data_IF_348451377688
#
_entry.id   IF_348451377688
#
_cell.length_a   1.000
_cell.length_b   1.000
_cell.length_c   1.000
_cell.angle_alpha   90.00
_cell.angle_beta   90.00
_cell.angle_gamma   90.00
#
_symmetry.space_group_name_H-M   'P 1'
#
loop_
_entity.id
_entity.type
_entity.pdbx_description
1 polymer ?
#
# COMPACT_ATOMS: atom_id res chain seq x y z
N UNK A 1 -16.44 -20.60 -13.63
CA UNK A 1 -15.36 -19.98 -12.88
C UNK A 1 -15.21 -20.49 -11.68
N UNK A 2 -13.84 -20.62 -11.08
CA UNK A 2 -14.07 -21.23 -9.67
C UNK A 2 -14.53 -20.28 -8.60
N UNK A 3 -14.58 -20.71 -7.61
CA UNK A 3 -15.28 -19.33 -6.41
C UNK A 3 -13.93 -18.89 -5.98
N UNK A 4 -12.84 -19.20 -6.48
CA UNK A 4 -11.19 -18.65 -6.21
C UNK A 4 -11.15 -16.84 -7.01
N UNK A 5 -11.42 -17.37 -8.33
CA UNK A 5 -11.13 -16.05 -9.08
C UNK A 5 -12.52 -15.63 -8.93
N UNK A 6 -13.65 -15.15 -8.22
CA UNK A 6 -14.76 -14.50 -8.02
C UNK A 6 -14.18 -13.68 -6.77
N UNK A 7 -13.58 -14.32 -5.89
CA UNK A 7 -12.80 -13.66 -4.52
C UNK A 7 -12.00 -13.13 -5.00
N UNK A 8 -11.01 -13.28 -5.69
CA UNK A 8 -10.17 -12.37 -6.44
C UNK A 8 -10.29 -10.66 -6.97
N UNK A 9 -11.89 -10.98 -7.92
CA UNK A 9 -12.18 -10.08 -8.77
C UNK A 9 -12.80 -8.74 -7.57
N UNK A 10 -13.95 -9.63 -6.21
CA UNK A 10 -14.45 -8.96 -5.33
C UNK A 10 -13.20 -7.98 -4.50
N UNK A 11 -11.90 -9.06 -4.35
CA UNK A 11 -10.66 -8.35 -3.31
C UNK A 11 -10.57 -7.24 -3.98
N UNK A 12 -10.35 -7.11 -5.43
CA UNK A 12 -9.48 -6.18 -6.15
C UNK A 12 -10.53 -4.66 -5.86
N UNK A 13 -11.87 -5.17 -6.32
CA UNK A 13 -12.79 -3.79 -6.09
C UNK A 13 -13.11 -3.27 -4.70
N UNK A 14 -12.43 -3.66 -3.13
CA UNK A 14 -12.44 -3.72 -2.39
C UNK A 14 -11.45 -2.96 -2.30
N UNK A 15 -10.11 -3.10 -2.31
CA UNK A 15 -8.76 -2.61 -3.09
C UNK A 15 -8.92 -1.42 -3.51
N UNK A 16 -9.37 -1.11 -4.51
CA UNK A 16 -9.75 0.26 -5.20
C UNK A 16 -10.41 1.33 -4.39
N UNK A 17 -11.44 0.48 -3.64
CA UNK A 17 -12.02 1.73 -2.88
C UNK A 17 -11.41 2.12 -1.69
N UNK A 18 -10.63 1.09 -1.30
CA UNK A 18 -9.50 1.05 -0.20
C UNK A 18 -8.35 2.00 -0.11
N UNK A 19 -7.75 2.20 -1.20
CA UNK A 19 -6.82 2.92 -2.16
C UNK A 19 -7.73 4.56 -2.06
N UNK A 20 -8.94 5.14 -2.66
CA UNK A 20 -9.41 5.89 -2.62
C UNK A 20 -9.62 6.72 -1.04
N UNK A 21 -9.68 5.39 -0.40
CA UNK A 21 -10.13 5.96 1.20
C UNK A 21 -8.70 6.32 1.78
N UNK A 22 -7.77 5.30 1.13
CA UNK A 22 -6.47 5.97 1.61
C UNK A 22 -5.86 7.70 1.33
N UNK A 23 -5.90 7.77 -0.45
CA UNK A 23 -5.83 9.34 -0.88
C UNK A 23 -6.85 10.28 -0.20
N UNK A 24 -7.98 10.24 0.63
CA UNK A 24 -8.83 10.85 1.31
C UNK A 24 -8.08 11.19 3.15
N UNK A 25 -7.30 10.11 3.42
CA UNK A 25 -6.94 10.61 4.62
C UNK A 25 -5.52 11.10 4.16
N UNK A 26 -5.10 10.94 3.32
CA UNK A 26 -3.82 12.04 2.59
C UNK A 26 -3.43 13.46 2.73
N UNK A 27 -5.32 14.06 2.69
CA UNK A 27 -5.85 15.21 2.26
C UNK A 27 -5.44 15.69 4.09
N UNK A 28 -5.81 14.90 5.08
CA UNK A 28 -6.08 15.35 6.31
C UNK A 28 -4.59 16.41 6.70
N UNK A 29 -4.90 17.35 7.83
CA UNK A 29 -4.23 18.50 7.86
C UNK A 29 -2.38 18.08 8.96
N UNK A 30 -2.89 16.95 9.28
CA UNK A 30 -1.31 16.51 10.59
C UNK A 30 -0.69 15.35 9.45
N UNK A 31 0.05 16.03 9.51
CA UNK A 31 2.03 15.00 9.02
C UNK A 31 1.90 13.52 9.10
N UNK A 32 1.39 12.92 10.19
CA UNK A 32 0.88 11.44 10.88
C UNK A 32 -0.20 10.97 9.88
N UNK A 33 -1.43 12.18 9.62
CA UNK A 33 -2.47 11.24 9.03
C UNK A 33 -1.73 10.94 7.09
N UNK A 34 -0.69 11.91 6.53
CA UNK A 34 -0.47 11.96 5.66
C UNK A 34 0.94 10.63 5.47
N UNK A 35 1.24 10.41 6.47
CA UNK A 35 1.90 8.90 6.68
C UNK A 35 1.21 7.83 6.32
N UNK A 36 0.52 7.95 7.34
CA UNK A 36 -1.08 6.63 7.42
C UNK A 36 -0.96 6.32 5.96
N UNK A 37 -1.90 7.57 5.05
CA UNK A 37 -2.47 7.17 4.03
C UNK A 37 -1.28 7.03 2.68
N UNK A 38 -0.15 7.39 2.86
CA UNK A 38 0.76 6.95 1.95
C UNK A 38 1.11 5.31 2.23
N UNK A 39 1.33 5.17 3.68
CA UNK A 39 1.80 3.28 3.99
C UNK A 39 0.66 2.86 3.69
N UNK A 40 -0.38 3.24 3.99
CA UNK A 40 -2.06 2.02 3.52
C UNK A 40 -1.81 2.10 2.39
N UNK A 41 -1.31 3.08 1.25
CA UNK A 41 -1.72 2.85 -0.18
C UNK A 41 -0.65 2.28 -1.02
N UNK A 42 0.45 2.23 -0.30
CA UNK A 42 1.57 1.29 -0.96
C UNK A 42 1.68 0.23 -0.45
N UNK A 43 1.19 -0.32 0.68
CA UNK A 43 0.29 -1.68 1.02
C UNK A 43 -0.70 -2.01 -0.05
N UNK A 44 -1.53 -1.16 -0.26
CA UNK A 44 -2.96 -1.99 -1.39
C UNK A 44 -2.39 -2.25 -2.81
N UNK A 45 -1.17 -1.27 -2.79
CA UNK A 45 -0.33 -1.66 -4.23
C UNK A 45 -0.12 -2.95 -4.44
N UNK A 46 0.89 -3.13 -3.37
CA UNK A 46 1.30 -4.31 -2.77
C UNK A 46 0.71 -5.56 -3.66
N UNK A 47 -0.29 -5.62 -2.94
CA UNK A 47 -1.42 -7.04 -2.88
C UNK A 47 -2.06 -6.61 -3.86
N UNK A 48 -2.34 -5.42 -4.62
CA UNK A 48 -2.56 -5.73 -5.73
C UNK A 48 -2.10 -6.10 -6.83
N UNK A 49 -1.14 -5.89 -7.22
CA UNK A 49 0.02 -6.47 -7.94
C UNK A 49 0.07 -7.74 -7.66
N UNK A 50 0.11 -8.30 -6.39
CA UNK A 50 0.10 -9.55 -6.15
C UNK A 50 -1.24 -10.18 -6.42
N UNK A 51 -2.22 -10.60 -6.73
CA UNK A 51 -3.69 -10.70 -7.05
C UNK A 51 -3.49 -10.51 -8.67
N UNK A 52 -3.13 -9.52 -8.94
CA UNK A 52 -3.50 -9.25 -10.87
C UNK A 52 -2.20 -10.27 -11.35
N UNK A 53 -0.97 -9.93 -10.98
CA UNK A 53 0.50 -10.82 -11.43
C UNK A 53 -0.19 -12.31 -10.97
N UNK A 54 -0.67 -12.87 -10.28
CA UNK A 54 -1.22 -14.35 -9.88
C UNK A 54 -2.18 -14.68 -11.10
N UNK A 55 -3.37 -13.72 -11.39
CA UNK A 55 -4.57 -14.23 -12.95
C UNK A 55 -3.57 -13.98 -13.88
N UNK A 56 -2.56 -13.37 -14.16
CA UNK A 56 -2.26 -12.72 -15.66
C UNK A 56 -0.79 -13.61 -15.98
N UNK A 57 -0.46 -14.69 -14.62
CA UNK A 57 1.04 -15.70 -14.21
C UNK A 57 2.02 -14.48 -14.77
N UNK A 58 2.46 -13.06 -14.04
CA UNK A 58 3.96 -12.75 -14.36
C UNK A 58 4.86 -13.29 -13.71
N UNK A 59 6.33 -13.20 -14.29
CA UNK A 59 7.46 -13.54 -13.57
C UNK A 59 7.37 -13.06 -12.15
N UNK A 60 8.02 -11.65 -12.05
CA UNK A 60 8.38 -11.00 -11.55
C UNK A 60 7.90 -10.27 -10.70
N UNK A 61 6.41 -10.22 -10.37
CA UNK A 61 5.57 -9.49 -9.69
C UNK A 61 5.35 -9.66 -7.83
N UNK A 62 5.34 -11.02 -7.62
CA UNK A 62 6.54 -11.26 -6.19
C UNK A 62 7.54 -10.31 -5.69
N UNK A 63 8.33 -10.32 -6.05
CA UNK A 63 9.66 -9.47 -6.22
C UNK A 63 9.27 -7.79 -5.65
N UNK A 64 8.50 -7.52 -6.80
CA UNK A 64 8.20 -6.57 -7.11
C UNK A 64 7.36 -6.08 -5.83
N UNK A 65 6.46 -6.38 -5.67
CA UNK A 65 5.32 -6.78 -4.36
C UNK A 65 5.97 -6.44 -2.78
N UNK A 66 7.21 -7.23 -3.07
CA UNK A 66 8.07 -7.60 -1.63
C UNK A 66 8.63 -6.05 -1.80
N UNK A 67 9.53 -5.68 -2.40
CA UNK A 67 10.29 -4.44 -2.78
C UNK A 67 9.51 -3.35 -2.52
N UNK A 68 8.11 -3.00 -2.95
CA UNK A 68 7.01 -2.07 -2.17
C UNK A 68 7.05 -2.44 -1.06
N UNK A 69 6.42 -3.40 -0.60
CA UNK A 69 6.47 -3.62 0.80
C UNK A 69 7.77 -3.13 2.22
N UNK A 70 8.56 -3.13 1.57
CA UNK A 70 10.17 -3.00 2.32
C UNK A 70 10.16 -1.57 2.00
N UNK A 71 10.25 -0.76 0.77
CA UNK A 71 10.26 0.28 0.58
C UNK A 71 9.14 1.36 1.55
N UNK A 72 8.17 0.54 1.65
CA UNK A 72 7.09 1.20 2.20
C UNK A 72 6.81 1.05 3.83
N UNK A 73 7.90 0.07 4.91
CA UNK A 73 8.01 0.27 5.76
C UNK A 73 9.45 0.95 6.01
N UNK A 74 10.94 0.82 5.56
CA UNK A 74 11.97 2.28 5.75
C UNK A 74 11.53 3.11 5.54
N UNK A 75 10.38 3.50 4.85
CA UNK A 75 9.98 5.15 4.37
C UNK A 75 9.45 5.56 5.56
N UNK A 76 8.69 4.65 5.86
CA UNK A 76 7.96 5.43 7.11
C UNK A 76 8.61 5.69 8.68
N UNK A 77 9.24 4.52 8.40
CA UNK A 77 10.86 4.35 9.95
C UNK A 77 11.44 6.00 9.69
N UNK A 78 12.31 6.02 8.35
CA UNK A 78 12.58 7.24 8.15
C UNK A 78 12.05 8.74 8.22
N UNK A 79 10.91 8.84 7.81
CA UNK A 79 9.92 9.41 8.10
C UNK A 79 9.83 9.57 9.64
N UNK A 80 9.36 9.00 10.23
CA UNK A 80 9.01 8.92 11.75
C UNK A 80 10.37 9.71 12.88
N UNK A 81 11.50 9.15 12.05
CA UNK A 81 12.96 9.37 12.61
C UNK A 81 13.16 11.36 12.25
N UNK A 82 12.97 11.06 11.11
CA UNK A 82 13.18 12.60 10.49
C UNK A 82 12.42 13.67 11.59
N UNK A 83 11.00 13.49 11.25
CA UNK A 83 10.05 14.37 12.36
C UNK A 83 10.54 14.55 13.33
N UNK A 84 10.88 13.06 14.40
CA UNK A 84 11.18 13.23 16.13
C UNK A 84 12.43 13.73 16.08
N UNK A 85 13.77 13.90 15.66
CA UNK A 85 14.46 14.96 15.53
C UNK A 85 14.03 16.02 15.10
N UNK A 86 12.75 16.92 14.22
CA UNK A 86 13.17 18.34 14.10
C UNK A 86 11.98 18.67 15.19
N UNK A 87 11.81 17.87 16.29
CA UNK A 87 10.79 18.16 17.40
C UNK A 87 11.70 18.37 18.78
N UNK A 88 13.28 17.99 18.76
CA UNK A 88 13.99 18.57 19.24
C UNK A 88 15.18 19.06 19.30
N UNK A 89 15.06 20.21 18.24
CA UNK A 89 15.47 21.41 18.33
C UNK A 89 14.56 22.72 18.32
#
# INVERSE_FOLDING_TARGET
MSILLISEYILIVALVIFMFAAVRILTHKTIAMGLIGCSTFSLAISVLLLIVGNIYTIDFYKDIALALLLLGVVGTIAFAVALRRFSHD
#
